data_IF_996315108712
#
_entry.id   IF_996315108712
#
_cell.length_a   1.000
_cell.length_b   1.000
_cell.length_c   1.000
_cell.angle_alpha   90.00
_cell.angle_beta   90.00
_cell.angle_gamma   90.00
#
_symmetry.space_group_name_H-M   'P 1'
#
loop_
_entity.id
_entity.type
_entity.pdbx_description
1 polymer ?
#
# COMPACT_ATOMS: atom_id res chain seq x y z
N UNK A 1 -0.87 1.46 8.39
CA UNK A 1 -2.32 1.60 9.22
C UNK A 1 -3.40 0.53 9.21
N UNK A 2 -4.38 0.98 9.67
CA UNK A 2 -5.63 0.52 9.75
C UNK A 2 -6.48 1.93 9.54
N UNK A 3 -7.63 2.16 8.57
CA UNK A 3 -8.30 3.31 7.86
C UNK A 3 -9.55 2.69 8.01
N UNK A 4 -10.65 3.65 8.76
CA UNK A 4 -12.11 3.36 8.80
C UNK A 4 -13.09 3.93 7.80
N UNK A 5 -13.84 3.72 8.13
CA UNK A 5 -15.20 4.68 7.51
C UNK A 5 -16.16 5.04 8.24
N UNK A 6 -16.83 6.24 7.82
CA UNK A 6 -17.39 6.78 6.02
C UNK A 6 -16.29 7.56 5.93
N UNK A 7 -15.38 7.40 4.57
CA UNK A 7 -14.82 8.47 4.02
C UNK A 7 -14.75 8.50 2.40
N UNK A 8 -15.15 9.16 1.74
CA UNK A 8 -15.69 9.45 0.66
C UNK A 8 -14.93 10.88 0.46
N UNK A 9 -13.93 11.40 -0.64
CA UNK A 9 -13.20 11.91 -1.41
C UNK A 9 -13.25 12.11 -2.83
N UNK A 10 -12.61 13.49 -3.75
CA UNK A 10 -12.47 13.48 -4.62
C UNK A 10 -11.31 14.15 -5.09
N UNK A 11 -10.38 13.99 -4.26
CA UNK A 11 -8.97 14.40 -4.48
C UNK A 11 -8.00 12.82 -4.47
N UNK A 12 -7.50 12.74 -5.14
CA UNK A 12 -6.46 11.60 -6.11
C UNK A 12 -4.87 12.20 -5.05
N UNK A 13 -4.68 11.14 -5.06
CA UNK A 13 -2.99 10.85 -4.21
C UNK A 13 -2.32 10.13 -5.36
N UNK A 14 -0.92 10.38 -5.40
CA UNK A 14 -0.01 10.18 -6.05
C UNK A 14 1.11 9.98 -5.46
N UNK A 15 1.57 8.53 -5.19
CA UNK A 15 3.53 8.75 -4.89
C UNK A 15 4.09 7.50 -5.52
N UNK A 16 5.00 7.81 -5.55
CA UNK A 16 6.56 6.80 -5.44
C UNK A 16 6.42 5.59 -5.71
N UNK A 17 6.06 5.23 -4.02
CA UNK A 17 6.11 4.13 -3.47
C UNK A 17 4.72 2.99 -4.24
N UNK A 18 4.96 1.77 -3.51
CA UNK A 18 3.53 0.96 -3.85
C UNK A 18 2.72 0.98 -2.19
N UNK A 19 1.36 1.19 -2.69
CA UNK A 19 0.50 0.38 -1.76
C UNK A 19 -0.24 -0.85 -1.42
N UNK A 20 -0.37 -1.54 -0.39
CA UNK A 20 -0.69 -2.87 -0.28
C UNK A 20 -2.20 -2.22 0.36
N UNK A 21 -3.44 -3.18 0.13
CA UNK A 21 -4.33 -2.94 0.74
C UNK A 21 -4.64 -4.60 1.23
N UNK A 22 -5.93 -4.37 2.13
CA UNK A 22 -6.32 -5.68 2.71
C UNK A 22 -7.40 -4.87 3.29
N UNK A 23 -8.91 -5.58 3.05
CA UNK A 23 -10.00 -5.04 3.91
C UNK A 23 -10.07 -6.31 5.12
N UNK A 24 -10.25 -6.03 6.09
CA UNK A 24 -10.26 -7.06 6.87
C UNK A 24 -12.00 -6.78 7.55
N UNK A 25 -12.97 -5.89 7.42
CA UNK A 25 -14.00 -5.62 7.71
C UNK A 25 -14.43 -4.80 6.76
N UNK A 26 -15.75 -5.10 5.78
CA UNK A 26 -16.50 -4.53 5.13
C UNK A 26 -15.91 -3.91 3.95
N UNK A 27 -16.45 -3.24 2.68
CA UNK A 27 -15.84 -3.24 1.35
C UNK A 27 -15.38 -1.90 1.28
N UNK A 28 -14.35 -1.74 0.03
CA UNK A 28 -14.14 -0.25 -0.08
C UNK A 28 -14.08 -0.33 -1.63
N UNK A 29 -13.32 0.75 -2.14
CA UNK A 29 -13.74 1.32 -3.88
C UNK A 29 -12.64 2.14 -3.64
N UNK A 30 -11.32 1.55 -4.33
CA UNK A 30 -10.59 2.33 -4.84
C UNK A 30 -10.44 3.01 -6.48
N UNK A 31 -11.21 4.38 -6.31
CA UNK A 31 -11.08 4.76 -7.51
C UNK A 31 -9.51 4.67 -8.58
N UNK A 32 -9.39 4.67 -8.92
CA UNK A 32 -7.46 4.67 -10.03
C UNK A 32 -8.26 5.59 -11.21
N UNK A 33 -6.99 6.52 -11.62
CA UNK A 33 -6.89 6.65 -12.93
C UNK A 33 -5.62 5.72 -13.42
N UNK A 34 -5.70 5.10 -14.39
CA UNK A 34 -5.32 3.79 -15.24
C UNK A 34 -5.26 4.41 -16.78
N UNK A 35 -4.68 4.40 -17.14
CA UNK A 35 -3.87 5.08 -18.18
C UNK A 35 -4.90 6.33 -19.08
N UNK A 36 -5.11 6.87 -18.24
CA UNK A 36 -5.95 7.77 -18.96
C UNK A 36 -7.26 8.04 -18.39
N UNK A 37 -8.04 6.99 -18.01
CA UNK A 37 -9.10 6.65 -17.87
C UNK A 37 -9.59 6.42 -16.27
N UNK A 38 -10.35 6.63 -15.82
CA UNK A 38 -11.20 6.34 -14.38
C UNK A 38 -11.64 4.89 -14.32
N UNK A 39 -10.75 4.59 -13.59
CA UNK A 39 -11.39 3.05 -13.03
C UNK A 39 -11.82 2.88 -11.48
N UNK A 40 -13.09 1.79 -11.15
CA UNK A 40 -13.13 1.77 -10.35
C UNK A 40 -12.71 0.44 -9.79
N UNK A 41 -12.26 0.50 -9.19
CA UNK A 41 -11.67 -1.07 -8.27
C UNK A 41 -12.32 -1.48 -6.71
N UNK A 42 -13.50 -2.47 -7.11
CA UNK A 42 -14.15 -2.41 -5.73
C UNK A 42 -13.13 -3.67 -5.05
N UNK A 43 -12.83 -3.17 -3.81
CA UNK A 43 -12.23 -4.33 -2.68
C UNK A 43 -13.09 -4.77 -1.74
N UNK A 44 -13.41 -5.96 -1.45
CA UNK A 44 -14.23 -6.47 -0.75
C UNK A 44 -13.79 -7.22 0.27
N UNK A 45 -14.72 -7.65 1.67
CA UNK A 45 -13.81 -8.05 3.06
C UNK A 45 -13.82 -9.38 2.40
N UNK A 46 -11.77 -9.23 2.81
CA UNK A 46 -11.06 -10.14 2.59
C UNK A 46 -10.62 -10.43 1.64
N UNK A 47 -10.55 -9.64 0.66
CA UNK A 47 -9.55 -9.49 -0.67
C UNK A 47 -8.56 -8.35 0.06
N UNK A 48 -7.55 -9.07 -1.21
CA UNK A 48 -5.96 -7.96 -1.27
C UNK A 48 -6.05 -7.38 -2.50
N UNK A 49 -5.33 -6.30 -2.45
CA UNK A 49 -4.79 -5.45 -3.90
C UNK A 49 -3.37 -4.99 -3.48
N UNK A 50 -2.55 -5.16 -4.19
CA UNK A 50 -1.75 -4.31 -4.60
C UNK A 50 -1.57 -2.93 -5.47
N UNK A 51 -1.41 -1.76 -4.86
CA UNK A 51 -1.11 -0.51 -6.27
C UNK A 51 -0.22 -0.53 -6.75
N UNK A 52 0.41 -1.20 -8.18
CA UNK A 52 1.50 -0.42 -8.55
C UNK A 52 2.09 1.75 -7.91
N UNK A 53 3.34 1.46 -8.16
CA UNK A 53 3.41 3.60 -8.14
C UNK A 53 3.06 4.43 -9.09
N UNK A 54 3.20 5.50 -8.77
CA UNK A 54 2.49 6.42 -9.57
C UNK A 54 1.35 6.29 -10.33
N UNK A 55 0.27 5.47 -9.70
CA UNK A 55 -0.97 5.30 -10.17
C UNK A 55 -1.83 6.45 -9.13
N UNK A 56 -2.79 7.62 -10.07
CA UNK A 56 -3.32 8.14 -9.05
C UNK A 56 -4.53 7.52 -8.46
N UNK A 57 -4.35 7.54 -6.91
CA UNK A 57 -5.60 6.91 -6.39
C UNK A 57 -6.56 7.74 -5.64
N UNK A 58 -7.41 7.36 -5.19
CA UNK A 58 -8.63 8.02 -4.41
C UNK A 58 -10.04 6.96 -3.41
N UNK A 59 -9.08 6.38 -2.63
CA UNK A 59 -10.02 5.75 -1.41
C UNK A 59 -11.59 6.20 -1.04
N UNK A 60 -12.29 5.05 -0.95
CA UNK A 60 -13.82 5.30 -0.74
C UNK A 60 -13.97 4.34 0.33
N UNK A 61 -13.95 4.72 1.38
CA UNK A 61 -14.80 3.64 2.41
C UNK A 61 -16.36 4.36 2.87
N UNK A 62 -16.90 3.37 3.41
CA UNK A 62 -18.12 3.34 3.87
C UNK A 62 -18.07 2.43 5.15
N UNK A 63 -19.05 2.98 6.22
CA UNK A 63 -19.09 3.34 6.96
C UNK A 63 -18.91 1.39 8.15
N UNK A 64 -19.17 1.37 9.34
CA UNK A 64 -18.61 0.82 9.89
C UNK A 64 -17.38 -0.34 8.97
N UNK A 65 -16.43 -0.23 8.43
CA UNK A 65 -15.55 -0.98 7.25
C UNK A 65 -13.96 -0.22 8.11
N UNK A 66 -13.13 -1.39 8.27
CA UNK A 66 -12.01 -1.78 8.67
C UNK A 66 -10.61 -2.12 7.19
N UNK A 67 -9.94 -1.35 6.68
CA UNK A 67 -9.02 -2.25 5.95
C UNK A 67 -7.46 -1.40 6.69
N UNK A 68 -6.24 -2.46 5.96
CA UNK A 68 -5.52 -2.65 6.71
C UNK A 68 -4.54 -2.11 5.00
N UNK A 69 -3.74 -0.78 5.15
CA UNK A 69 -2.60 -0.33 3.94
C UNK A 69 -1.60 -0.30 4.34
N UNK A 70 -0.40 -0.83 3.61
CA UNK A 70 0.67 -0.83 4.16
C UNK A 70 1.70 -0.22 3.01
N UNK A 71 2.38 0.98 3.09
CA UNK A 71 2.79 2.09 2.49
C UNK A 71 4.12 2.46 3.37
N UNK A 72 5.47 2.95 2.51
CA UNK A 72 6.37 3.07 3.25
C UNK A 72 6.81 3.96 3.16
N UNK A 73 8.11 4.65 4.14
CA UNK A 73 8.67 6.13 4.52
C UNK A 73 9.22 6.47 3.47
N UNK A 74 8.95 7.60 2.41
CA UNK A 74 9.47 7.91 1.16
C UNK A 74 11.14 8.41 1.21
N UNK A 75 11.79 8.24 -0.02
CA UNK A 75 13.29 8.85 0.03
C UNK A 75 13.30 10.26 -0.43
N UNK A 76 14.30 11.39 0.09
CA UNK A 76 14.42 12.23 0.32
C UNK A 76 13.81 12.59 -1.41
N UNK A 77 14.35 11.81 -1.97
CA UNK A 77 14.14 12.73 -3.65
C UNK A 77 12.34 12.34 -4.07
N UNK A 78 11.91 11.87 -3.12
CA UNK A 78 10.63 10.88 -4.03
C UNK A 78 9.56 12.12 -3.55
N UNK A 79 8.59 12.59 -4.58
CA UNK A 79 7.59 13.20 -4.61
C UNK A 79 6.25 12.81 -4.57
N UNK A 80 5.26 13.10 -3.14
CA UNK A 80 3.55 13.02 -3.34
C UNK A 80 3.26 14.14 -4.11
N UNK A 81 1.89 13.95 -5.01
CA UNK A 81 0.94 14.47 -5.72
C UNK A 81 -0.33 14.71 -4.84
N UNK A 82 -0.98 15.33 -4.67
CA UNK A 82 -2.50 15.64 -4.01
C UNK A 82 -3.29 16.43 -5.88
N UNK A 83 -4.13 15.46 -6.45
CA UNK A 83 -4.42 15.96 -7.67
C UNK A 83 -6.39 16.18 -7.11
N UNK A 84 -6.82 16.89 -7.89
CA UNK A 84 -8.48 16.87 -8.06
C UNK A 84 -8.77 17.34 -9.60
N UNK A 85 -9.68 16.46 -10.35
CA UNK A 85 -9.87 16.27 -11.80
C UNK A 85 -11.00 17.26 -11.69
N UNK A 86 -11.35 17.74 -13.27
CA UNK A 86 -12.49 18.08 -13.15
C UNK A 86 -13.43 16.77 -13.44
N UNK A 87 -15.06 16.94 -13.05
CA UNK A 87 -15.59 16.32 -13.40
C UNK A 87 -15.90 15.39 -14.33
N UNK A 88 -16.26 14.46 -14.02
CA UNK A 88 -15.71 13.51 -15.13
C UNK A 88 -15.02 13.22 -16.39
N UNK A 89 -13.96 13.73 -16.06
CA UNK A 89 -12.77 14.25 -16.83
C UNK A 89 -11.50 13.58 -16.59
N UNK A 90 -10.60 12.99 -17.10
CA UNK A 90 -9.21 13.32 -16.33
C UNK A 90 -8.21 14.51 -16.57
N UNK A 91 -8.68 15.97 -17.25
CA UNK A 91 -8.17 17.08 -17.17
C UNK A 91 -8.12 17.87 -15.74
N UNK A 92 -7.10 18.41 -15.32
CA UNK A 92 -6.59 18.36 -13.44
C UNK A 92 -7.47 19.89 -13.25
N UNK A 93 -8.08 19.71 -12.64
CA UNK A 93 -8.54 20.94 -11.84
C UNK A 93 -7.63 21.66 -10.81
N UNK A 94 -7.21 21.09 -10.07
CA UNK A 94 -6.12 21.29 -9.01
C UNK A 94 -4.78 20.20 -8.97
N UNK A 95 -3.97 20.98 -8.39
CA UNK A 95 -2.70 20.27 -8.08
C UNK A 95 -1.85 20.66 -6.88
N UNK A 96 -1.38 20.05 -5.80
CA UNK A 96 0.07 20.14 -5.33
C UNK A 96 0.77 19.34 -5.38
N UNK A 97 1.80 19.63 -5.07
CA UNK A 97 3.44 18.67 -5.00
C UNK A 97 3.83 18.87 -4.00
N UNK A 98 4.07 17.69 -3.09
CA UNK A 98 5.33 18.11 -1.96
C UNK A 98 5.97 16.78 -1.78
N UNK A 99 6.94 17.24 -0.70
CA UNK A 99 8.12 15.83 -0.03
C UNK A 99 6.92 15.24 1.14
N UNK A 100 6.51 14.28 1.03
CA UNK A 100 5.55 13.09 2.36
C UNK A 100 6.39 12.88 3.59
N UNK A 101 6.24 13.46 4.30
CA UNK A 101 6.85 13.10 5.88
C UNK A 101 6.41 12.46 6.96
N UNK A 102 4.71 13.41 6.65
CA UNK A 102 3.22 12.47 7.38
C UNK A 102 2.31 12.78 6.49
N UNK A 103 1.82 11.91 5.75
CA UNK A 103 0.81 11.95 4.92
C UNK A 103 -0.69 12.52 5.47
N UNK A 104 -0.64 12.09 6.50
CA UNK A 104 -2.24 12.58 7.30
C UNK A 104 -2.62 13.87 7.81
N UNK A 105 -1.03 14.33 8.02
CA UNK A 105 -0.79 15.91 8.78
C UNK A 105 -0.60 16.73 7.46
N UNK A 106 -0.10 16.38 6.24
CA UNK A 106 0.53 17.61 5.41
C UNK A 106 -0.91 17.08 4.53
N UNK A 107 -1.57 16.30 4.38
CA UNK A 107 -3.26 16.14 3.47
C UNK A 107 -4.00 17.55 3.82
N UNK A 108 -4.09 17.60 5.03
CA UNK A 108 -4.98 18.13 5.82
C UNK A 108 -5.14 19.62 4.98
N UNK A 109 -3.99 20.52 5.54
CA UNK A 109 -3.87 22.12 4.95
C UNK A 109 -4.35 22.16 3.16
N UNK A 110 -3.30 20.89 2.68
CA UNK A 110 -3.52 20.72 0.93
C UNK A 110 -5.18 20.80 0.58
N UNK A 111 -5.90 20.05 1.43
CA UNK A 111 -7.35 20.21 0.91
C UNK A 111 -7.87 21.32 1.52
N UNK A 112 -7.46 21.78 2.46
CA UNK A 112 -8.51 23.11 2.67
C UNK A 112 -8.24 24.03 1.56
N UNK A 113 -7.23 24.25 1.47
CA UNK A 113 -6.16 25.32 0.30
C UNK A 113 -6.99 24.70 -0.89
N UNK A 114 -7.82 23.45 -1.56
CA UNK A 114 -8.17 23.35 -2.64
C UNK A 114 -9.73 23.93 -2.35
N UNK A 115 -10.06 23.50 -1.01
CA UNK A 115 -11.65 24.44 -1.11
C UNK A 115 -11.95 25.47 -0.86
N UNK A 116 -11.00 26.35 -0.68
CA UNK A 116 -10.85 27.75 -0.55
C UNK A 116 -10.62 28.23 -2.03
N UNK A 117 -9.93 27.78 -2.96
CA UNK A 117 -9.39 28.22 -3.92
C UNK A 117 -10.41 28.49 -5.11
N UNK A 118 -9.78 29.26 -6.31
CA UNK A 118 -11.10 29.72 -7.02
C UNK A 118 -11.57 28.49 -8.30
N UNK A 119 -10.99 27.57 -8.46
CA UNK A 119 -10.67 26.10 -8.65
C UNK A 119 -11.86 25.87 -8.43
N UNK A 120 -12.04 25.51 -6.91
CA UNK A 120 -13.19 24.93 -6.62
C UNK A 120 -14.35 25.74 -6.72
N UNK A 121 -14.48 26.41 -6.48
CA UNK A 121 -15.70 27.97 -6.34
C UNK A 121 -16.29 27.87 -8.50
N UNK A 122 -15.53 27.58 -9.06
CA UNK A 122 -15.70 27.81 -10.22
C UNK A 122 -15.96 26.48 -11.56
N UNK A 123 -15.20 25.29 -11.18
CA UNK A 123 -14.76 24.75 -11.61
C UNK A 123 -14.44 24.21 -12.51
N UNK A 124 -12.86 25.34 -12.56
CA UNK A 124 -12.02 25.37 -13.83
C UNK A 124 -10.86 25.60 -13.17
N UNK A 125 -10.24 24.93 -14.57
CA UNK A 125 -8.43 25.08 -13.94
C UNK A 125 -7.72 26.34 -14.19
N UNK A 126 -6.88 26.75 -13.27
CA UNK A 126 -6.22 27.92 -13.86
C UNK A 126 -4.77 27.37 -14.29
N UNK A 127 -4.66 27.71 -15.86
CA UNK A 127 -3.49 26.75 -16.37
C UNK A 127 -2.30 27.75 -15.63
N UNK A 128 -1.81 28.15 -15.13
CA UNK A 128 -0.57 29.51 -14.98
C UNK A 128 -0.18 28.42 -13.49
N UNK A 129 -1.67 27.68 -12.88
CA UNK A 129 -1.22 27.54 -11.44
C UNK A 129 -0.81 25.31 -11.52
N UNK A 130 -1.09 25.02 -12.61
CA UNK A 130 -1.12 23.99 -13.19
C UNK A 130 0.83 23.33 -13.06
N UNK A 131 1.02 22.40 -12.79
CA UNK A 131 2.42 22.03 -12.99
C UNK A 131 2.70 21.44 -14.57
N UNK A 132 3.39 22.41 -15.05
CA UNK A 132 4.19 22.79 -16.42
C UNK A 132 4.65 20.93 -16.50
N UNK A 133 6.22 20.63 -15.83
CA UNK A 133 6.27 19.43 -16.19
C UNK A 133 6.45 18.64 -14.32
N UNK A 134 5.68 17.30 -14.63
CA UNK A 134 5.48 16.22 -13.81
C UNK A 134 6.84 15.70 -13.33
N UNK A 135 7.02 15.42 -11.59
CA UNK A 135 8.14 15.24 -11.24
C UNK A 135 8.32 13.45 -11.83
N UNK A 136 7.72 12.95 -12.29
CA UNK A 136 7.83 11.81 -12.49
C UNK A 136 6.83 11.50 -13.88
N UNK A 137 6.94 10.39 -14.79
CA UNK A 137 6.20 9.76 -15.39
C UNK A 137 5.20 8.71 -14.87
N UNK A 138 3.60 9.16 -14.95
CA UNK A 138 2.74 8.07 -14.61
C UNK A 138 2.83 6.72 -15.22
N UNK A 139 2.57 6.00 -14.33
CA UNK A 139 2.38 4.07 -14.69
C UNK A 139 1.27 4.24 -15.33
N UNK A 140 1.94 3.42 -16.38
CA UNK A 140 0.96 2.62 -17.87
C UNK A 140 0.66 1.23 -17.54
N UNK A 141 1.15 0.74 -16.72
CA UNK A 141 1.24 -0.71 -16.47
C UNK A 141 -0.19 -0.92 -15.86
N UNK A 142 -1.00 -2.49 -16.39
CA UNK A 142 -1.96 -2.71 -16.03
C UNK A 142 -2.45 -2.94 -14.41
N UNK A 143 -3.05 -2.72 -13.69
CA UNK A 143 -3.73 -3.09 -12.73
C UNK A 143 -4.21 -3.82 -12.67
N UNK A 144 -3.77 -4.75 -11.24
CA UNK A 144 -4.27 -5.98 -11.21
C UNK A 144 -5.98 -5.85 -10.17
N UNK A 145 -6.56 -6.92 -10.61
CA UNK A 145 -7.70 -7.08 -9.70
C UNK A 145 -7.77 -7.56 -8.01
N UNK A 146 -8.10 -7.10 -7.50
CA UNK A 146 -8.32 -7.78 -6.20
C UNK A 146 -8.81 -9.11 -5.86
N UNK A 147 -8.31 -9.68 -5.24
CA UNK A 147 -8.33 -11.22 -4.75
C UNK A 147 -8.41 -11.52 -3.72
N UNK A 148 -9.23 -12.51 -3.10
CA UNK A 148 -9.58 -13.26 -2.04
C UNK A 148 -8.38 -14.15 -1.38
N UNK A 149 -7.91 -13.44 -0.34
CA UNK A 149 -6.87 -13.42 0.38
C UNK A 149 -6.93 -15.27 0.62
N UNK A 150 -7.73 -15.81 1.40
CA UNK A 150 -8.41 -16.92 1.82
C UNK A 150 -8.21 -18.30 0.63
N UNK A 151 -8.97 -17.67 -0.42
CA UNK A 151 -8.99 -18.65 -1.51
C UNK A 151 -7.62 -18.70 -1.92
N UNK A 152 -6.83 -17.43 -2.28
CA UNK A 152 -5.47 -17.32 -2.64
C UNK A 152 -4.68 -18.70 -1.52
N UNK A 153 -4.46 -18.32 -0.38
CA UNK A 153 -4.00 -19.41 0.45
C UNK A 153 -4.39 -20.87 0.56
N UNK A 154 -5.60 -21.19 0.10
CA UNK A 154 -6.13 -22.58 -0.33
C UNK A 154 -5.48 -23.04 -1.39
N UNK A 155 -5.61 -22.37 -2.17
CA UNK A 155 -4.67 -22.64 -4.05
C UNK A 155 -3.75 -22.88 -3.61
N UNK A 156 -2.75 -22.36 -2.79
CA UNK A 156 -1.00 -22.16 -2.51
C UNK A 156 -1.02 -23.03 -1.50
N UNK A 157 -1.71 -23.90 -0.56
CA UNK A 157 -1.23 -24.39 0.72
C UNK A 157 -0.17 -25.55 -0.24
N UNK A 158 -0.39 -26.38 -0.88
CA UNK A 158 0.61 -27.53 -1.07
C UNK A 158 2.22 -26.71 -2.06
N UNK A 159 2.04 -25.60 -2.54
CA UNK A 159 3.19 -24.73 -3.20
C UNK A 159 4.37 -24.21 -1.44
N UNK A 160 3.26 -23.44 -0.92
CA UNK A 160 3.87 -23.61 0.61
C UNK A 160 4.94 -24.24 1.15
N UNK A 161 4.30 -25.39 1.23
CA UNK A 161 4.46 -26.66 2.50
C UNK A 161 6.00 -27.19 1.97
N UNK A 162 5.73 -27.23 -0.03
CA UNK A 162 6.86 -27.80 -0.60
C UNK A 162 8.23 -26.52 -0.60
N UNK A 163 7.92 -25.14 -0.62
CA UNK A 163 8.75 -24.12 -1.06
C UNK A 163 9.01 -23.60 0.29
N UNK A 164 8.11 -23.85 1.41
CA UNK A 164 8.49 -22.99 2.56
C UNK A 164 8.28 -21.37 2.20
N UNK A 165 7.73 -20.89 1.09
CA UNK A 165 7.68 -19.34 0.93
C UNK A 165 7.30 -19.08 -0.40
N UNK A 166 6.27 -18.20 -0.60
CA UNK A 166 5.59 -18.04 -1.73
C UNK A 166 5.45 -16.67 -1.62
N UNK A 167 5.98 -15.87 -2.82
CA UNK A 167 5.39 -14.67 -2.81
C UNK A 167 4.51 -14.31 -3.58
N UNK A 168 3.35 -13.51 -3.46
CA UNK A 168 1.86 -13.35 -3.50
C UNK A 168 1.71 -12.86 -4.69
N UNK A 169 3.14 -11.63 -4.72
CA UNK A 169 2.84 -10.48 -6.17
C UNK A 169 3.60 -11.06 -7.03
N UNK A 170 5.11 -11.92 -7.19
CA UNK A 170 6.05 -12.04 -7.85
C UNK A 170 7.03 -11.24 -7.71
N UNK A 171 7.71 -11.32 -8.59
CA UNK A 171 9.13 -10.46 -8.51
C UNK A 171 9.40 -8.94 -9.03
N UNK A 172 8.06 -9.19 -9.73
CA UNK A 172 8.08 -7.24 -10.55
C UNK A 172 7.80 -6.19 -9.75
N UNK A 173 7.63 -6.26 -8.27
CA UNK A 173 6.63 -5.02 -7.86
C UNK A 173 8.08 -4.61 -6.27
N UNK A 174 8.18 -3.38 -6.12
CA UNK A 174 8.85 -2.98 -5.49
C UNK A 174 8.08 -4.03 -3.60
N UNK A 175 6.99 -4.13 -3.51
CA UNK A 175 6.48 -4.81 -2.37
C UNK A 175 6.93 -6.17 -2.21
N UNK A 176 7.28 -6.59 -1.29
CA UNK A 176 6.85 -8.26 -1.35
C UNK A 176 5.82 -8.63 -0.07
N UNK A 177 5.23 -9.47 -0.59
CA UNK A 177 4.38 -10.13 0.80
C UNK A 177 4.06 -11.39 0.12
N UNK A 178 5.20 -12.39 0.85
CA UNK A 178 5.27 -13.46 0.71
C UNK A 178 4.77 -14.01 2.46
N UNK A 179 4.20 -15.46 1.84
CA UNK A 179 3.43 -16.21 2.70
C UNK A 179 4.54 -17.02 3.07
N UNK A 180 5.11 -17.29 4.54
CA UNK A 180 6.18 -18.02 4.76
C UNK A 180 5.63 -19.81 5.17
N UNK A 181 5.65 -20.97 5.14
CA UNK A 181 5.51 -21.89 6.20
C UNK A 181 6.59 -22.00 7.39
N UNK A 182 6.37 -23.48 7.70
CA UNK A 182 7.68 -23.85 9.31
C UNK A 182 8.98 -23.22 8.48
N UNK A 183 9.86 -22.92 9.14
CA UNK A 183 11.09 -22.91 8.70
C UNK A 183 11.92 -21.98 9.80
N UNK A 184 13.07 -22.00 9.25
CA UNK A 184 14.27 -20.49 9.85
C UNK A 184 14.28 -19.56 8.87
N UNK A 185 14.71 -18.06 10.00
CA UNK A 185 14.86 -17.17 9.11
C UNK A 185 15.52 -16.05 9.72
N UNK A 186 16.60 -15.60 9.79
CA UNK A 186 17.32 -14.86 10.05
C UNK A 186 18.19 -13.88 9.04
N UNK A 187 18.61 -12.58 9.94
CA UNK A 187 19.13 -11.49 8.80
C UNK A 187 19.01 -10.23 9.75
N UNK A 188 19.11 -9.20 8.70
CA UNK A 188 19.56 -7.93 9.56
C UNK A 188 18.71 -7.01 8.28
N UNK A 189 17.86 -6.20 8.15
CA UNK A 189 17.38 -5.36 7.32
C UNK A 189 18.09 -3.94 7.53
N UNK A 190 18.70 -3.66 6.36
CA UNK A 190 19.41 -2.42 6.54
C UNK A 190 18.96 -1.42 6.52
N UNK A 191 17.86 -1.24 5.47
CA UNK A 191 16.96 0.23 5.80
C UNK A 191 15.55 0.12 5.33
N UNK A 192 14.90 -0.98 6.01
CA UNK A 192 13.43 -0.91 5.58
C UNK A 192 12.86 -1.99 6.91
N UNK A 193 11.74 -1.77 7.73
CA UNK A 193 11.07 -2.63 8.81
C UNK A 193 10.38 -3.77 7.25
N UNK A 194 9.85 -4.52 8.39
CA UNK A 194 9.46 -5.77 8.06
C UNK A 194 8.26 -6.04 8.99
N UNK A 195 7.23 -6.32 8.28
CA UNK A 195 5.71 -6.15 9.17
C UNK A 195 5.29 -8.04 8.64
N UNK A 196 5.27 -8.65 10.21
CA UNK A 196 4.99 -10.38 10.44
C UNK A 196 3.28 -10.06 10.93
N UNK A 197 2.43 -10.75 10.30
CA UNK A 197 1.00 -11.54 10.66
C UNK A 197 1.09 -12.94 10.86
N UNK A 198 1.52 -13.23 11.91
CA UNK A 198 1.11 -14.58 12.47
C UNK A 198 -0.26 -15.32 11.78
N UNK A 199 -0.67 -16.28 10.55
CA UNK A 199 -2.17 -16.52 10.38
C UNK A 199 -2.42 -17.52 11.11
N UNK A 200 -1.25 -18.22 10.93
CA UNK A 200 -2.11 -19.87 11.58
C UNK A 200 -0.61 -20.37 12.19
N UNK A 201 -0.81 -20.98 13.64
CA UNK A 201 0.24 -21.83 14.21
C UNK A 201 0.76 -20.76 15.07
N UNK A 202 2.51 -21.18 15.39
CA UNK A 202 2.84 -19.99 16.31
C UNK A 202 4.57 -19.79 15.75
N UNK A 203 4.89 -19.20 15.98
CA UNK A 203 6.52 -18.46 16.14
C UNK A 203 7.36 -17.88 17.17
N UNK A 204 8.54 -18.13 17.06
CA UNK A 204 9.30 -17.24 17.89
C UNK A 204 10.31 -15.86 17.21
N UNK A 205 9.90 -15.41 17.71
CA UNK A 205 11.18 -13.76 16.91
C UNK A 205 11.60 -13.47 17.57
N UNK A 206 13.20 -13.22 17.62
CA UNK A 206 14.34 -12.30 18.39
C UNK A 206 14.23 -11.35 17.37
N UNK A 207 14.34 -10.49 18.30
CA UNK A 207 14.63 -8.90 17.49
C UNK A 207 15.45 -8.67 18.60
N UNK A 208 16.86 -8.08 18.74
CA UNK A 208 18.14 -7.21 19.13
C UNK A 208 17.96 -8.08 20.40
N UNK A 209 18.20 -9.12 20.70
CA UNK A 209 18.14 -10.36 21.60
C UNK A 209 16.78 -10.67 22.23
N UNK A 210 15.92 -9.82 22.00
CA UNK A 210 14.66 -10.02 23.09
C UNK A 210 13.40 -10.81 22.20
N UNK A 211 13.21 -11.91 22.98
CA UNK A 211 12.47 -13.19 22.09
C UNK A 211 11.49 -12.90 22.80
N UNK A 212 10.24 -13.14 21.77
CA UNK A 212 8.73 -13.30 21.96
C UNK A 212 8.15 -14.47 20.83
N UNK A 213 7.14 -15.11 21.54
CA UNK A 213 6.48 -15.77 20.46
C UNK A 213 4.83 -15.30 20.12
N UNK A 214 4.42 -15.39 18.50
CA UNK A 214 3.65 -15.25 18.03
C UNK A 214 2.94 -16.38 17.73
N UNK A 215 1.88 -15.80 17.84
CA UNK A 215 0.46 -16.88 17.79
C UNK A 215 -0.48 -16.47 17.01
N UNK A 216 -1.56 -17.60 16.88
CA UNK A 216 -2.21 -17.02 15.33
C UNK A 216 -2.91 -15.86 15.41
N UNK A 217 -3.07 -14.57 15.00
CA UNK A 217 -3.97 -13.32 14.97
C UNK A 217 -2.38 -12.03 15.29
N UNK A 218 -1.37 -12.59 15.93
CA UNK A 218 -0.44 -11.67 16.38
C UNK A 218 0.39 -10.97 15.02
N UNK A 219 0.54 -9.63 15.09
CA UNK A 219 1.45 -9.16 14.18
C UNK A 219 2.84 -8.55 14.97
N UNK A 220 3.86 -8.19 14.08
CA UNK A 220 4.98 -7.94 14.58
C UNK A 220 5.58 -7.19 13.34
N UNK A 221 5.63 -6.10 14.03
CA UNK A 221 7.06 -5.18 13.36
C UNK A 221 8.62 -5.51 13.63
N UNK A 222 9.53 -5.91 12.65
CA UNK A 222 10.86 -5.74 12.88
C UNK A 222 11.28 -4.71 12.58
N UNK A 223 11.64 -3.70 13.33
CA UNK A 223 12.29 -2.37 12.73
C UNK A 223 13.37 -2.55 11.93
N UNK A 224 13.79 -1.42 10.95
CA UNK A 224 15.05 -1.33 10.21
C UNK A 224 15.95 -1.23 11.16
N UNK A 225 17.34 -1.91 10.56
CA UNK A 225 18.52 -1.96 11.24
C UNK A 225 18.60 -3.05 12.57
N UNK A 226 17.79 -3.33 12.89
CA UNK A 226 17.18 -4.48 13.87
C UNK A 226 18.25 -6.29 13.17
N UNK A 227 18.92 -6.76 14.07
CA UNK A 227 18.93 -7.96 13.65
C UNK A 227 18.16 -8.66 14.38
N UNK A 228 17.06 -10.00 13.16
CA UNK A 228 16.38 -10.72 14.00
C UNK A 228 16.48 -12.33 13.63
N UNK A 229 15.97 -13.02 14.34
CA UNK A 229 16.14 -14.82 13.97
C UNK A 229 14.78 -15.14 13.98
N UNK A 230 13.94 -15.31 13.58
CA UNK A 230 12.51 -16.00 13.42
C UNK A 230 12.50 -17.64 12.66
N UNK A 231 12.00 -18.05 14.19
CA UNK A 231 11.64 -19.87 14.10
C UNK A 231 10.07 -19.82 13.98
N UNK A 232 9.84 -20.31 12.31
CA UNK A 232 8.60 -20.85 12.41
C UNK A 232 7.99 -22.14 12.94
N UNK A 233 7.14 -22.85 13.88
CA UNK A 233 7.33 -23.73 14.03
C UNK A 233 5.88 -24.90 12.84
N UNK A 234 6.10 -25.89 13.19
CA UNK A 234 5.25 -26.50 12.21
C UNK A 234 3.52 -26.35 12.61
N UNK A 235 2.89 -26.26 10.82
CA UNK A 235 1.66 -25.70 10.94
C UNK A 235 1.37 -24.37 11.09
N UNK A 236 2.92 -23.21 11.20
CA UNK A 236 2.82 -22.21 10.73
C UNK A 236 2.72 -21.38 9.25
N UNK A 237 1.88 -20.59 9.24
CA UNK A 237 1.50 -19.79 8.11
C UNK A 237 1.53 -18.27 8.54
N UNK A 238 2.52 -17.35 8.00
CA UNK A 238 2.73 -16.26 8.23
C UNK A 238 2.95 -15.35 7.01
N UNK A 239 2.27 -14.46 6.93
CA UNK A 239 2.59 -12.95 5.98
C UNK A 239 3.24 -12.21 6.71
N UNK A 240 4.50 -12.04 5.57
CA UNK A 240 5.91 -11.30 6.04
C UNK A 240 5.55 -10.19 4.97
N UNK A 241 5.23 -8.86 4.88
CA UNK A 241 5.55 -7.59 4.23
C UNK A 241 6.97 -6.82 4.21
N UNK A 242 7.34 -6.43 2.96
CA UNK A 242 8.76 -5.34 3.42
C UNK A 242 8.05 -4.70 1.86
N UNK A 243 8.33 -3.34 2.28
CA UNK A 243 8.44 -2.29 0.96
C UNK A 243 10.26 -1.57 0.86
N UNK A 244 10.90 -2.28 0.44
CA UNK A 244 12.01 -1.80 0.23
C UNK A 244 12.41 -1.01 -0.87
N UNK A 245 12.64 0.48 -0.64
CA UNK A 245 13.08 1.46 -1.74
C UNK A 245 13.99 1.23 -2.68
N UNK A 246 15.29 0.12 -2.76
CA UNK A 246 16.32 -0.53 -3.23
C UNK A 246 15.66 -1.57 -4.30
N UNK A 247 14.30 -2.00 -4.27
CA UNK A 247 13.72 -2.60 -5.29
C UNK A 247 12.78 -2.12 -6.05
N UNK A 248 12.46 -0.41 -6.25
CA UNK A 248 11.74 0.27 -6.54
C UNK A 248 11.74 0.42 -8.32
N UNK A 249 11.07 0.30 -8.98
CA UNK A 249 10.70 -0.13 -10.45
C UNK A 249 11.43 1.06 -11.10
N UNK A 250 11.91 1.22 -12.44
CA UNK A 250 12.06 2.44 -12.91
C UNK A 250 11.07 2.22 -13.95
N UNK A 251 10.38 3.12 -13.84
CA UNK A 251 9.04 3.42 -14.86
C UNK A 251 9.39 4.11 -15.56
N UNK A 252 9.26 4.22 -16.99
CA UNK A 252 9.51 4.65 -18.10
C UNK A 252 8.59 5.59 -18.56
#
# INVERSE_FOLDING_TARGET
MFVGGPNTRKDFHIEEGEELFYQVKGDMCLKIVENGKHRDVPIREGEMFLLPARIPHSPQRQENTVGLVIERQRLKTETDGLRYYIEHSTDVLFEKWFYCEDLGTQLVPIIKEFFSSQQYKTGKPNPDELQKEIPFPFNTAAVMTPFSFKEWLAAHQQEIQEKKSVNMFGGQFETEAIIYGPGESKGSNENTDIWIWQLEGTSMVTINDETFEATAGDSVLIPSQAKYNWKRNDGSIVLYVVQDPARKRPYA
#
